data_IF_662050775177
#
_entry.id   IF_662050775177
#
_cell.length_a   1.000
_cell.length_b   1.000
_cell.length_c   1.000
_cell.angle_alpha   90.00
_cell.angle_beta   90.00
_cell.angle_gamma   90.00
#
_symmetry.space_group_name_H-M   'P 1'
#
loop_
_entity.id
_entity.type
_entity.pdbx_description
1 polymer ?
#
# COMPACT_ATOMS: atom_id res chain seq x y z
N UNK A 1 31.81 5.92 -4.44
CA UNK A 1 30.50 6.38 -4.27
C UNK A 1 30.98 7.74 -2.76
N UNK A 2 30.38 8.47 -3.03
CA UNK A 2 30.81 9.76 -2.06
C UNK A 2 29.50 9.60 -0.27
N UNK A 3 30.04 9.95 0.82
CA UNK A 3 29.52 9.96 1.78
C UNK A 3 28.01 10.79 1.82
N UNK A 4 28.39 11.98 0.85
CA UNK A 4 27.19 12.60 0.48
C UNK A 4 25.99 12.22 -0.69
N UNK A 5 26.46 11.33 -1.32
CA UNK A 5 25.69 10.51 -2.17
C UNK A 5 24.44 9.26 -1.15
N UNK A 6 25.45 8.77 0.18
CA UNK A 6 24.71 8.04 0.58
C UNK A 6 23.97 8.89 1.99
N UNK A 7 23.95 10.03 2.56
CA UNK A 7 23.36 10.90 3.22
C UNK A 7 22.12 10.76 2.62
N UNK A 8 22.22 11.06 1.00
CA UNK A 8 20.76 12.15 0.62
C UNK A 8 19.69 10.88 0.53
N UNK A 9 20.01 9.70 0.79
CA UNK A 9 19.14 8.40 0.95
C UNK A 9 18.24 8.36 1.99
N UNK A 10 19.05 8.79 3.10
CA UNK A 10 18.17 8.96 4.35
C UNK A 10 17.15 9.87 4.63
N UNK A 11 17.16 10.94 3.46
CA UNK A 11 15.55 11.60 3.63
C UNK A 11 14.40 10.89 3.56
N UNK A 12 13.51 10.91 4.42
CA UNK A 12 12.10 9.77 3.93
C UNK A 12 11.58 10.63 2.66
N UNK A 13 10.99 9.41 2.06
CA UNK A 13 10.59 10.10 0.42
C UNK A 13 9.77 11.62 0.61
N UNK A 14 10.22 12.41 0.16
CA UNK A 14 9.49 13.61 0.34
C UNK A 14 8.19 13.63 -0.59
N UNK A 15 7.39 14.33 -0.34
CA UNK A 15 5.87 14.19 -0.97
C UNK A 15 5.97 15.54 -2.15
N UNK A 16 5.95 15.13 -3.40
CA UNK A 16 5.55 16.10 -4.53
C UNK A 16 5.25 15.73 -5.73
N UNK A 17 4.21 14.73 -5.57
CA UNK A 17 2.91 14.86 -6.63
C UNK A 17 1.81 15.01 -6.32
N UNK A 18 1.60 16.31 -6.35
CA UNK A 18 -0.63 16.65 -6.52
C UNK A 18 -0.73 16.53 -7.42
N UNK A 19 -1.50 15.68 -8.03
CA UNK A 19 -2.36 15.80 -9.63
C UNK A 19 -3.79 16.20 -8.79
N UNK A 20 -4.19 17.05 -9.68
CA UNK A 20 -5.18 17.38 -9.74
C UNK A 20 -5.87 16.59 -10.87
N UNK A 21 -7.17 15.45 -10.53
CA UNK A 21 -7.54 15.20 -11.57
C UNK A 21 -9.18 15.90 -12.34
N UNK A 22 -8.70 16.00 -13.27
CA UNK A 22 -9.98 16.68 -14.50
C UNK A 22 -11.05 16.06 -14.91
N UNK A 23 -12.14 16.69 -15.10
CA UNK A 23 -13.59 15.88 -15.75
C UNK A 23 -13.24 15.04 -16.65
N UNK A 24 -12.56 15.46 -17.75
CA UNK A 24 -11.78 14.78 -19.22
C UNK A 24 -11.20 13.07 -18.49
N UNK A 25 -10.76 13.16 -17.46
CA UNK A 25 -10.53 11.61 -16.81
C UNK A 25 -11.03 10.37 -16.17
N UNK A 26 -12.41 11.83 -16.09
CA UNK A 26 -13.33 10.88 -15.17
C UNK A 26 -14.56 11.26 -15.25
N UNK A 27 -15.43 11.58 -16.34
CA UNK A 27 -16.34 11.90 -16.93
C UNK A 27 -17.95 11.36 -15.96
N UNK A 28 -17.93 10.25 -14.95
CA UNK A 28 -19.30 9.35 -14.49
C UNK A 28 -18.86 10.08 -13.10
N UNK A 29 -18.15 10.88 -12.65
CA UNK A 29 -18.00 11.33 -11.00
C UNK A 29 -18.22 12.84 -11.28
N UNK A 30 -18.73 12.78 -9.77
CA UNK A 30 -19.20 14.04 -9.24
C UNK A 30 -17.79 14.71 -9.13
N UNK A 31 -17.63 15.64 -9.92
CA UNK A 31 -16.58 16.64 -9.85
C UNK A 31 -16.42 17.91 -8.53
N UNK A 32 -16.51 16.77 -7.52
CA UNK A 32 -15.43 17.97 -6.50
C UNK A 32 -13.78 18.24 -7.01
N UNK A 33 -13.09 18.77 -6.61
CA UNK A 33 -11.90 18.98 -7.06
C UNK A 33 -10.87 18.13 -6.32
N UNK A 34 -10.83 16.55 -6.91
CA UNK A 34 -9.74 15.62 -6.60
C UNK A 34 -8.68 15.60 -6.46
N UNK A 35 -8.08 15.43 -5.10
CA UNK A 35 -6.51 15.78 -4.97
C UNK A 35 -5.93 14.65 -4.77
N UNK A 36 -5.11 14.09 -5.62
CA UNK A 36 -3.70 13.20 -5.86
C UNK A 36 -3.04 13.09 -4.97
N UNK A 37 -2.53 12.60 -3.76
CA UNK A 37 -0.93 12.93 -3.35
C UNK A 37 -0.45 11.75 -3.49
N UNK A 38 0.99 11.56 -4.17
CA UNK A 38 1.63 10.34 -4.74
C UNK A 38 3.15 10.82 -3.98
N UNK A 39 3.82 9.70 -3.81
CA UNK A 39 5.43 9.41 -3.16
C UNK A 39 5.93 8.44 -4.55
N UNK A 40 7.31 8.98 -4.89
CA UNK A 40 7.98 8.02 -6.16
C UNK A 40 8.37 6.86 -5.17
N UNK A 41 7.33 5.55 -5.26
CA UNK A 41 7.65 4.39 -5.36
C UNK A 41 8.76 3.52 -5.76
N UNK A 42 10.27 3.89 -6.04
CA UNK A 42 11.49 3.77 -6.59
C UNK A 42 12.19 4.26 -5.29
N UNK A 43 11.58 5.66 -4.58
CA UNK A 43 12.52 6.59 -3.74
C UNK A 43 11.85 5.53 -2.51
N UNK A 44 10.60 4.85 -2.29
CA UNK A 44 10.17 4.29 -1.37
C UNK A 44 10.56 3.54 -1.32
N UNK A 45 10.90 2.29 -2.05
CA UNK A 45 11.48 0.77 -2.22
C UNK A 45 12.90 1.40 -1.67
N UNK A 46 14.03 1.99 -2.03
CA UNK A 46 15.28 2.82 -1.95
C UNK A 46 15.26 2.94 -0.21
N UNK A 47 14.17 3.96 0.38
CA UNK A 47 14.12 4.03 1.44
C UNK A 47 14.03 2.71 2.29
N UNK A 48 13.50 2.07 2.09
CA UNK A 48 12.90 0.13 2.66
C UNK A 48 14.25 0.11 2.40
N UNK A 49 14.55 -0.52 1.50
CA UNK A 49 16.48 -1.19 1.29
C UNK A 49 17.66 -0.66 2.41
N UNK A 50 17.35 0.94 2.48
CA UNK A 50 18.81 1.77 2.63
C UNK A 50 18.46 1.25 4.43
N UNK A 51 16.75 0.91 4.94
CA UNK A 51 16.81 0.72 6.58
C UNK A 51 17.77 -0.03 7.43
N UNK A 52 18.76 0.67 8.26
CA UNK A 52 19.74 -0.18 8.93
C UNK A 52 18.91 -0.99 10.19
N UNK A 53 17.89 -0.42 10.40
CA UNK A 53 17.13 -1.57 11.48
C UNK A 53 16.39 -2.60 10.91
N UNK A 54 16.59 -2.45 9.65
CA UNK A 54 15.75 -3.90 8.67
C UNK A 54 17.15 -4.80 7.88
N UNK A 55 18.25 -4.03 8.17
CA UNK A 55 19.53 -5.24 8.13
C UNK A 55 19.27 -6.61 8.95
N UNK A 56 19.61 -7.47 8.03
CA UNK A 56 19.12 -8.96 8.32
C UNK A 56 17.55 -9.65 8.27
N UNK A 57 16.79 -8.39 8.14
CA UNK A 57 15.39 -8.80 7.77
C UNK A 57 15.09 -8.86 6.21
N UNK A 58 16.25 -8.54 5.36
CA UNK A 58 15.43 -8.73 3.87
C UNK A 58 16.22 -9.58 3.23
N UNK A 59 15.68 -10.64 2.51
CA UNK A 59 16.05 -12.00 2.31
C UNK A 59 16.42 -11.00 0.48
N UNK A 60 17.54 -11.24 0.33
CA UNK A 60 17.47 -11.14 -1.39
C UNK A 60 18.41 -12.38 -2.45
N UNK A 61 18.56 -13.19 -2.07
CA UNK A 61 18.59 -14.58 -2.60
C UNK A 61 16.84 -15.39 -2.61
N UNK A 62 16.38 -15.76 -3.94
CA UNK A 62 15.29 -16.57 -3.68
C UNK A 62 15.51 -18.00 -3.07
N UNK A 63 15.26 -18.60 -1.89
CA UNK A 63 15.19 -19.42 -0.79
C UNK A 63 14.25 -20.87 -1.20
N UNK A 64 14.86 -22.40 -1.24
CA UNK A 64 14.29 -23.60 -1.37
C UNK A 64 14.43 -24.14 0.08
N UNK A 65 13.05 -24.02 0.43
CA UNK A 65 12.99 -25.30 2.02
C UNK A 65 12.16 -25.96 2.07
N UNK A 66 12.73 -28.06 2.34
CA UNK A 66 11.77 -28.78 2.03
C UNK A 66 11.35 -29.21 3.58
N UNK A 67 10.26 -29.77 3.67
CA UNK A 67 10.44 -30.48 4.96
C UNK A 67 11.01 -31.57 5.14
N UNK A 68 11.02 -31.96 6.58
CA UNK A 68 11.75 -33.51 6.92
C UNK A 68 12.10 -34.80 5.69
N UNK A 69 11.07 -34.68 5.30
CA UNK A 69 11.10 -35.76 4.23
C UNK A 69 11.47 -35.37 2.39
N UNK A 70 12.15 -34.23 2.71
CA UNK A 70 12.33 -33.49 1.21
C UNK A 70 10.96 -33.69 -0.19
N UNK A 71 10.01 -34.06 0.55
CA UNK A 71 9.11 -34.32 -0.66
C UNK A 71 8.36 -33.03 -0.74
N UNK A 72 8.06 -32.31 0.48
CA UNK A 72 7.27 -30.93 0.67
C UNK A 72 7.77 -29.88 0.85
N UNK A 73 8.10 -29.03 -0.23
CA UNK A 73 8.36 -27.62 -0.47
C UNK A 73 7.70 -26.58 0.61
N UNK A 74 8.42 -26.03 1.53
CA UNK A 74 7.44 -24.93 2.37
C UNK A 74 7.54 -23.58 1.25
N UNK A 75 6.52 -23.19 1.29
CA UNK A 75 6.23 -22.03 0.79
C UNK A 75 5.67 -20.88 1.98
N UNK A 76 6.56 -19.95 2.61
CA UNK A 76 5.93 -19.47 3.58
C UNK A 76 6.32 -17.71 3.39
N UNK A 77 7.40 -17.46 2.84
CA UNK A 77 8.09 -16.09 2.12
C UNK A 77 7.88 -15.89 0.82
N UNK A 78 7.53 -14.85 0.52
CA UNK A 78 7.82 -14.81 -1.28
C UNK A 78 9.05 -14.88 -2.04
N UNK A 79 10.22 -14.94 -1.49
CA UNK A 79 11.44 -15.41 -2.35
C UNK A 79 11.48 -17.03 -2.02
N UNK A 80 10.68 -17.57 -1.43
CA UNK A 80 10.35 -19.08 -1.40
C UNK A 80 9.37 -19.24 -2.32
N UNK A 81 8.47 -18.48 -2.79
CA UNK A 81 7.48 -18.84 -3.82
C UNK A 81 8.44 -19.57 -5.33
N UNK A 82 7.44 -20.56 -5.52
CA UNK A 82 8.10 -21.19 -6.99
C UNK A 82 8.53 -20.11 -8.16
N UNK A 83 7.13 -19.65 -8.24
CA UNK A 83 7.36 -18.32 -9.13
C UNK A 83 8.23 -17.27 -9.02
N UNK A 84 8.74 -16.87 -8.10
CA UNK A 84 9.52 -16.10 -7.92
C UNK A 84 11.36 -16.66 -8.29
N UNK A 85 11.46 -17.60 -8.33
CA UNK A 85 12.48 -18.56 -9.16
C UNK A 85 12.39 -18.74 -10.35
N UNK A 86 10.87 -18.97 -10.89
CA UNK A 86 11.04 -18.79 -12.37
C UNK A 86 11.24 -17.97 -13.30
N UNK A 87 10.69 -16.43 -12.51
CA UNK A 87 10.43 -15.04 -12.97
C UNK A 87 12.26 -14.78 -12.86
N UNK A 88 13.11 -15.16 -12.22
CA UNK A 88 14.49 -15.23 -12.42
C UNK A 88 15.07 -15.67 -13.52
N UNK A 89 14.99 -16.94 -13.85
CA UNK A 89 14.93 -17.96 -14.12
C UNK A 89 14.85 -17.49 -16.24
N UNK A 90 13.41 -16.91 -16.04
CA UNK A 90 12.64 -16.72 -17.32
C UNK A 90 13.75 -14.84 -17.68
N UNK A 91 13.85 -14.34 -17.15
CA UNK A 91 14.08 -13.25 -17.03
C UNK A 91 15.67 -12.74 -17.80
N UNK A 92 16.72 -14.12 -17.41
CA UNK A 92 17.54 -14.18 -17.95
C UNK A 92 18.48 -13.53 -17.18
N UNK A 93 18.43 -13.09 -15.91
CA UNK A 93 18.99 -12.24 -15.19
C UNK A 93 20.47 -12.72 -14.62
N UNK A 94 21.52 -12.23 -14.16
CA UNK A 94 22.59 -12.50 -13.47
C UNK A 94 22.50 -13.23 -11.93
N UNK A 95 23.22 -14.36 -12.31
CA UNK A 95 22.65 -15.25 -10.80
C UNK A 95 23.08 -14.00 -9.41
N UNK A 96 23.35 -13.33 -9.69
CA UNK A 96 23.61 -12.20 -8.43
C UNK A 96 22.71 -10.87 -8.25
N UNK A 97 21.28 -11.05 -9.59
CA UNK A 97 20.39 -9.92 -9.40
C UNK A 97 19.42 -10.41 -8.42
N UNK A 98 19.17 -10.08 -7.64
CA UNK A 98 17.88 -9.69 -6.33
C UNK A 98 16.91 -9.09 -7.15
N UNK A 99 15.77 -10.65 -7.42
CA UNK A 99 13.94 -9.85 -7.45
C UNK A 99 13.63 -8.96 -6.55
N UNK A 100 13.09 -7.68 -6.56
CA UNK A 100 12.39 -6.91 -5.78
C UNK A 100 10.37 -7.33 -5.70
N UNK A 101 10.25 -8.07 -4.54
CA UNK A 101 8.71 -7.99 -4.52
C UNK A 101 8.19 -7.10 -3.81
N UNK A 102 7.20 -6.28 -4.71
CA UNK A 102 6.61 -4.50 -3.87
C UNK A 102 4.90 -5.31 -3.42
N UNK A 103 4.75 -4.92 -2.66
CA UNK A 103 2.81 -5.53 -2.17
C UNK A 103 2.21 -3.98 -1.45
N UNK A 104 1.08 -3.49 -1.94
CA UNK A 104 0.37 -2.71 -1.80
C UNK A 104 -0.95 -2.87 -0.75
N UNK A 105 -0.97 -2.34 -0.19
CA UNK A 105 -2.27 -1.96 0.95
C UNK A 105 -3.19 -0.88 0.42
N UNK A 106 -4.81 -1.16 0.88
CA UNK A 106 -5.23 -0.09 0.79
C UNK A 106 -6.14 -0.25 2.03
N UNK A 107 -6.05 1.10 2.85
CA UNK A 107 -7.09 0.98 3.88
C UNK A 107 -8.14 2.74 3.30
N UNK A 108 -9.58 2.62 3.87
CA UNK A 108 -10.43 3.98 4.14
C UNK A 108 -10.08 3.95 5.12
N UNK A 109 -9.94 5.93 5.25
CA UNK A 109 -9.44 6.66 5.74
C UNK A 109 -10.62 7.98 6.02
N UNK A 110 -10.95 8.33 6.83
CA UNK A 110 -11.51 9.63 6.88
C UNK A 110 -10.23 10.49 7.51
N UNK A 111 -10.51 11.85 6.29
CA UNK A 111 -9.65 12.59 7.03
C UNK A 111 -10.18 13.84 7.73
N UNK A 112 -10.52 13.98 9.27
CA UNK A 112 -11.49 14.70 9.83
C UNK A 112 -10.98 16.12 10.14
N UNK A 113 -9.93 16.12 10.14
CA UNK A 113 -9.06 17.33 10.66
C UNK A 113 -8.74 18.33 9.88
N UNK A 114 -8.86 18.64 8.46
CA UNK A 114 -8.09 19.68 7.86
C UNK A 114 -8.27 19.57 6.34
N UNK A 115 -9.48 19.07 5.92
CA UNK A 115 -10.25 18.91 4.50
C UNK A 115 -11.21 19.03 4.22
N UNK A 116 -12.12 19.07 4.89
CA UNK A 116 -13.50 19.10 4.83
C UNK A 116 -14.11 17.43 4.54
N UNK A 117 -14.31 16.70 5.46
CA UNK A 117 -14.99 15.38 5.62
C UNK A 117 -14.74 14.92 4.15
N UNK A 118 -13.16 14.88 3.93
CA UNK A 118 -13.12 13.75 2.54
C UNK A 118 -12.58 12.60 2.70
N UNK A 119 -13.26 11.71 2.05
CA UNK A 119 -12.86 10.50 2.70
C UNK A 119 -11.73 9.73 1.71
N UNK A 120 -11.05 9.10 2.01
CA UNK A 120 -9.60 8.74 1.06
C UNK A 120 -8.99 7.55 1.36
N UNK A 121 -8.53 6.80 0.39
CA UNK A 121 -8.19 5.34 0.41
C UNK A 121 -6.31 5.82 0.67
N UNK A 122 -6.56 5.20 2.03
CA UNK A 122 -4.51 5.63 1.93
C UNK A 122 -3.38 4.13 1.52
N UNK A 123 -2.67 4.71 0.44
CA UNK A 123 -2.39 3.24 -0.40
C UNK A 123 -0.79 3.04 0.93
N UNK A 124 -0.65 2.19 1.14
CA UNK A 124 0.73 1.45 1.78
C UNK A 124 1.36 0.58 0.85
N UNK A 125 2.90 0.82 1.12
CA UNK A 125 3.47 -0.12 0.40
C UNK A 125 4.59 -0.68 1.60
N UNK A 126 4.88 -1.88 1.11
CA UNK A 126 6.11 -2.59 1.45
C UNK A 126 6.93 -3.93 0.22
N UNK A 127 8.34 -4.07 0.74
CA UNK A 127 9.25 -5.22 -0.14
C UNK A 127 8.33 -6.35 0.24
N UNK A 128 8.37 -7.20 -0.24
CA UNK A 128 7.79 -8.69 -0.09
C UNK A 128 9.53 -9.50 0.29
N UNK A 129 10.30 -8.73 0.11
CA UNK A 129 11.54 -9.67 0.61
C UNK A 129 11.96 -9.28 2.00
N UNK A 130 11.20 -9.05 2.62
CA UNK A 130 11.01 -8.40 4.54
C UNK A 130 10.59 -9.91 4.80
N UNK A 131 11.16 -10.04 5.78
CA UNK A 131 10.64 -11.41 6.47
C UNK A 131 9.37 -11.30 7.13
N UNK A 132 8.36 -12.29 7.19
CA UNK A 132 7.01 -11.79 7.41
C UNK A 132 6.68 -11.31 8.57
N UNK A 133 7.87 -12.57 9.84
CA UNK A 133 7.34 -11.69 11.09
C UNK A 133 7.96 -10.06 11.27
N UNK A 134 8.72 -9.64 10.54
CA UNK A 134 9.06 -8.30 10.53
C UNK A 134 8.35 -7.43 9.69
N UNK A 135 7.61 -7.99 8.91
CA UNK A 135 6.15 -7.14 8.05
C UNK A 135 5.17 -7.01 8.93
N UNK A 136 4.93 -7.96 9.90
CA UNK A 136 3.70 -8.24 10.89
C UNK A 136 3.96 -6.92 12.22
N UNK A 137 5.04 -7.10 12.67
CA UNK A 137 5.36 -5.93 13.79
C UNK A 137 5.62 -4.51 13.58
N UNK A 138 4.40 -3.86 13.61
CA UNK A 138 3.91 -2.33 13.89
C UNK A 138 5.27 -1.57 14.21
N UNK A 139 6.07 -1.95 15.14
CA UNK A 139 7.79 -1.35 15.87
C UNK A 139 8.04 -1.38 14.82
N UNK A 140 8.35 -1.70 13.43
CA UNK A 140 9.36 -2.24 12.82
C UNK A 140 8.54 -1.12 11.57
N UNK A 141 7.37 -0.75 11.41
CA UNK A 141 6.85 -0.03 10.64
C UNK A 141 7.81 -0.29 8.82
N UNK A 142 7.65 -1.41 8.61
CA UNK A 142 7.92 -2.17 7.25
C UNK A 142 6.89 -1.83 6.03
N UNK A 143 5.82 -1.04 6.54
CA UNK A 143 4.87 -0.65 5.55
C UNK A 143 5.06 1.24 6.10
N UNK A 144 5.13 1.80 4.52
CA UNK A 144 5.21 2.96 4.73
C UNK A 144 3.85 3.57 3.56
N UNK A 145 3.20 4.29 3.94
CA UNK A 145 2.27 5.34 3.20
C UNK A 145 2.75 5.77 2.12
N UNK A 146 2.69 5.64 0.67
CA UNK A 146 2.76 6.26 -0.71
C UNK A 146 1.71 6.95 -1.22
N UNK A 147 0.27 6.78 -0.81
CA UNK A 147 -0.43 8.05 -1.57
C UNK A 147 -1.61 8.04 -1.01
N UNK A 148 -2.39 8.81 -1.14
CA UNK A 148 -3.51 9.30 -0.45
C UNK A 148 -4.63 9.15 -1.85
N UNK A 149 -5.33 8.40 -2.15
CA UNK A 149 -6.41 8.12 -3.27
C UNK A 149 -7.76 8.61 -2.80
N UNK A 150 -7.99 9.88 -3.69
CA UNK A 150 -9.33 10.15 -3.44
C UNK A 150 -10.29 9.56 -3.73
N UNK A 151 -11.68 9.07 -2.81
CA UNK A 151 -13.07 8.18 -3.04
C UNK A 151 -13.95 9.43 -3.65
N UNK A 152 -13.82 9.12 -4.89
CA UNK A 152 -15.22 9.64 -5.64
C UNK A 152 -16.52 9.52 -5.57
N UNK A 153 -17.08 10.78 -5.19
CA UNK A 153 -18.63 10.16 -5.34
C UNK A 153 -19.19 10.04 -6.93
N UNK A 154 -19.35 8.43 -6.91
CA UNK A 154 -20.09 8.43 -8.26
C UNK A 154 -21.98 8.53 -7.91
N UNK A 155 -22.66 8.90 -9.11
CA UNK A 155 -23.94 9.23 -8.82
C UNK A 155 -24.36 8.19 -8.73
N UNK A 156 -24.29 6.22 -9.31
CA UNK A 156 -25.05 5.07 -8.78
C UNK A 156 -25.41 4.84 -7.65
N UNK A 157 -23.85 5.62 -6.79
CA UNK A 157 -23.75 5.15 -5.78
C UNK A 157 -24.61 5.46 -4.37
N UNK A 158 -24.72 7.18 -4.92
CA UNK A 158 -25.60 8.24 -4.28
C UNK A 158 -27.00 7.67 -4.08
N UNK A 159 -27.23 7.23 -4.92
CA UNK A 159 -29.24 5.95 -5.04
C UNK A 159 -29.10 5.14 -3.91
N UNK A 160 -28.08 4.38 -4.11
CA UNK A 160 -27.88 3.16 -3.63
C UNK A 160 -28.26 3.77 -1.67
N UNK A 161 -27.18 4.65 -1.29
CA UNK A 161 -27.01 5.21 -0.31
C UNK A 161 -27.86 5.67 0.58
N UNK A 162 -28.89 6.62 -0.34
CA UNK A 162 -29.87 7.40 -0.17
C UNK A 162 -31.15 6.67 0.05
N UNK A 163 -31.04 5.63 -0.75
CA UNK A 163 -32.22 4.66 -0.60
C UNK A 163 -32.15 3.91 0.99
N UNK A 164 -30.64 3.30 1.36
CA UNK A 164 -30.26 3.18 2.75
C UNK A 164 -30.70 3.63 4.31
N UNK A 165 -30.16 5.48 3.81
CA UNK A 165 -30.23 5.94 5.09
C UNK A 165 -31.81 6.33 5.03
N UNK A 166 -32.90 6.64 3.88
CA UNK A 166 -34.37 6.58 4.33
C UNK A 166 -34.92 5.44 4.42
N UNK A 167 -34.64 4.60 4.17
CA UNK A 167 -34.72 2.92 5.19
C UNK A 167 -34.65 2.74 6.36
N UNK A 168 -33.56 3.16 6.60
CA UNK A 168 -32.80 3.18 8.18
C UNK A 168 -34.03 4.37 9.02
N UNK A 169 -33.88 5.61 8.82
CA UNK A 169 -34.61 6.85 9.51
C UNK A 169 -36.15 6.39 9.48
N UNK A 170 -36.67 5.70 8.75
CA UNK A 170 -38.13 5.18 8.80
C UNK A 170 -38.42 4.30 9.17
N UNK A 171 -36.99 3.64 10.07
CA UNK A 171 -37.07 1.93 10.36
C UNK A 171 -36.64 2.53 11.85
N UNK A 172 -36.45 4.09 12.34
CA UNK A 172 -36.30 4.07 13.93
C UNK A 172 -37.67 4.02 14.40
N UNK A 173 -38.14 4.02 15.60
CA UNK A 173 -39.40 4.26 16.51
C UNK A 173 -39.50 5.86 16.24
N UNK A 174 -40.84 6.45 15.99
CA UNK A 174 -40.39 7.87 16.28
C UNK A 174 -40.31 8.26 18.03
N UNK A 175 -39.88 9.11 18.38
CA UNK A 175 -38.97 9.40 19.47
C UNK A 175 -40.31 9.46 20.43
N UNK A 176 -39.77 8.55 21.09
CA UNK A 176 -40.75 8.10 22.25
C UNK A 176 -40.60 9.51 23.59
N UNK A 177 -41.45 9.99 23.82
CA UNK A 177 -41.34 11.20 24.50
C UNK A 177 -41.24 10.62 25.97
N UNK A 178 -40.49 10.53 26.65
CA UNK A 178 -40.31 9.67 27.89
C UNK A 178 -40.94 11.28 29.11
N UNK A 179 -41.77 11.34 29.81
CA UNK A 179 -41.94 11.93 30.85
C UNK A 179 -40.73 12.67 31.80
#
# INVERSE_FOLDING_TARGET
MSFWTWMGYLRSPQVSIEETIGPEEFPDGKHEDLVLILRNAEECADYLLGRPDLSGEIIFEPEVIFADDDEIQIINEMPTGRRWHQILKDAGLDPDATLGGVLFGSDKTHLTHYAGDVKVHALYMLLGNIKKDTRSRTSKRAWILIAYIPICKWEATLEHTEIKSKAHAQALPPSANWP
#
